data_IF_257314729396
#
_entry.id   IF_257314729396
#
_cell.length_a   1.000
_cell.length_b   1.000
_cell.length_c   1.000
_cell.angle_alpha   90.00
_cell.angle_beta   90.00
_cell.angle_gamma   90.00
#
_symmetry.space_group_name_H-M   'P 1'
#
loop_
_entity.id
_entity.type
_entity.pdbx_description
1 polymer ?
#
# COMPACT_ATOMS: atom_id res chain seq x y z
N UNK A 1 16.86 14.18 2.37
CA UNK A 1 17.38 12.26 1.41
C UNK A 1 16.42 12.19 0.29
N UNK A 2 15.78 11.06 0.83
CA UNK A 2 14.81 10.48 -0.14
C UNK A 2 13.96 11.31 -1.09
N UNK A 3 13.41 12.18 -0.84
CA UNK A 3 12.58 13.11 -1.58
C UNK A 3 14.06 14.25 -2.71
N UNK A 4 15.11 13.46 -2.69
CA UNK A 4 16.04 14.97 -3.47
C UNK A 4 15.70 16.39 -3.44
N UNK A 5 15.76 16.67 -1.95
CA UNK A 5 15.74 17.93 -1.65
C UNK A 5 16.67 18.51 -1.29
N UNK A 6 17.45 19.70 -1.40
CA UNK A 6 18.23 20.22 -0.42
C UNK A 6 18.11 20.91 0.94
N UNK A 7 18.76 21.27 1.47
CA UNK A 7 18.51 21.95 3.07
C UNK A 7 19.83 22.90 3.40
N UNK A 8 19.17 24.25 3.22
CA UNK A 8 19.99 25.44 3.41
C UNK A 8 19.35 25.26 5.37
N UNK A 9 20.51 25.48 5.72
CA UNK A 9 20.31 25.56 7.06
C UNK A 9 20.69 27.01 8.22
N UNK A 10 19.99 27.35 8.59
CA UNK A 10 19.77 28.80 9.14
C UNK A 10 21.36 28.73 9.84
N UNK A 11 22.08 30.04 9.82
CA UNK A 11 23.19 30.90 10.73
C UNK A 11 22.06 30.50 11.68
N UNK A 12 21.63 30.57 12.65
CA UNK A 12 21.20 30.80 13.71
C UNK A 12 21.32 29.77 14.67
N UNK A 13 21.38 28.25 13.87
CA UNK A 13 21.60 26.85 14.30
C UNK A 13 22.74 26.51 14.87
N UNK A 14 23.38 26.54 15.57
CA UNK A 14 24.44 25.45 16.62
C UNK A 14 24.34 23.84 15.84
N UNK A 15 25.59 23.97 15.08
CA UNK A 15 25.53 22.88 14.53
C UNK A 15 25.68 21.58 15.25
N UNK A 16 26.30 21.86 16.46
CA UNK A 16 26.33 20.84 17.71
C UNK A 16 24.98 20.32 18.15
N UNK A 17 24.01 21.51 18.37
CA UNK A 17 23.11 20.69 18.21
C UNK A 17 22.35 19.47 17.58
N UNK A 18 22.76 19.83 16.49
CA UNK A 18 21.98 18.63 15.79
C UNK A 18 22.14 17.47 15.98
N UNK A 19 23.27 17.22 16.46
CA UNK A 19 23.66 15.91 17.10
C UNK A 19 23.51 15.53 18.34
N UNK A 20 23.31 16.13 19.05
CA UNK A 20 22.50 15.94 20.45
C UNK A 20 21.67 14.58 20.04
N UNK A 21 21.16 14.08 21.19
CA UNK A 21 20.51 12.59 21.23
C UNK A 21 18.93 13.43 21.62
N UNK A 22 18.23 13.45 20.77
CA UNK A 22 16.40 14.04 20.32
C UNK A 22 15.70 12.69 20.34
N UNK A 23 15.64 12.18 20.98
CA UNK A 23 14.40 10.91 21.02
C UNK A 23 13.31 11.45 21.04
N UNK A 24 11.95 11.03 19.14
CA UNK A 24 11.40 11.38 18.97
C UNK A 24 11.13 12.95 18.32
N UNK A 25 12.21 13.15 17.83
CA UNK A 25 12.44 14.70 17.00
C UNK A 25 11.77 14.02 15.42
N UNK A 26 11.04 15.14 14.80
CA UNK A 26 10.90 15.01 13.56
C UNK A 26 11.25 16.19 12.99
N UNK A 27 11.68 15.99 12.13
CA UNK A 27 12.04 17.33 10.92
C UNK A 27 10.41 17.33 10.04
N UNK A 28 10.15 18.32 9.78
CA UNK A 28 9.01 18.21 8.44
C UNK A 28 9.32 19.54 7.58
N UNK A 29 8.97 19.17 6.58
CA UNK A 29 8.94 20.71 5.59
C UNK A 29 7.50 20.97 5.85
N UNK A 30 7.18 22.11 6.16
CA UNK A 30 6.47 23.08 5.72
C UNK A 30 6.25 24.14 4.55
N UNK A 31 5.19 24.39 4.69
CA UNK A 31 4.49 25.70 3.70
C UNK A 31 4.48 27.13 4.11
N UNK A 32 4.63 27.00 5.36
CA UNK A 32 4.74 27.76 6.45
C UNK A 32 5.38 28.05 7.66
N UNK A 33 5.60 28.77 8.64
CA UNK A 33 6.05 28.99 9.67
C UNK A 33 4.89 28.44 11.19
N UNK A 34 4.73 27.83 10.61
CA UNK A 34 3.14 27.12 11.85
C UNK A 34 3.21 26.65 12.97
N UNK A 35 4.31 25.42 13.25
CA UNK A 35 4.65 24.97 14.01
C UNK A 35 6.28 24.20 14.33
N UNK A 36 7.03 24.48 15.02
CA UNK A 36 8.21 23.69 15.42
C UNK A 36 9.47 24.56 15.41
N UNK A 37 10.57 24.46 15.72
CA UNK A 37 11.71 25.15 15.38
C UNK A 37 12.17 25.20 14.00
N UNK A 38 12.55 26.29 13.39
CA UNK A 38 12.74 26.52 12.50
C UNK A 38 14.42 26.38 12.09
N UNK A 39 14.64 25.40 11.03
CA UNK A 39 15.76 24.81 11.25
C UNK A 39 16.67 25.25 9.48
N UNK A 40 15.41 25.80 8.39
CA UNK A 40 16.35 26.34 7.48
C UNK A 40 15.27 26.29 6.33
N UNK A 41 15.73 26.33 5.10
CA UNK A 41 14.98 26.40 4.00
C UNK A 41 15.43 25.11 3.32
N UNK A 42 14.36 24.13 2.38
CA UNK A 42 14.49 23.20 1.43
C UNK A 42 15.19 24.15 0.28
N UNK A 43 15.89 23.57 -0.64
CA UNK A 43 16.46 23.29 -1.71
C UNK A 43 16.37 22.83 -2.91
N UNK A 44 16.30 23.25 -4.12
CA UNK A 44 16.03 22.89 -5.30
C UNK A 44 17.70 21.84 -5.77
N UNK A 45 18.78 22.72 -5.30
CA UNK A 45 19.99 21.83 -5.50
C UNK A 45 20.18 20.57 -4.47
N UNK A 46 20.51 19.88 -4.68
CA UNK A 46 20.06 18.64 -4.01
C UNK A 46 21.83 18.26 -2.86
N UNK A 47 21.92 19.35 -2.04
CA UNK A 47 22.99 19.75 -1.05
C UNK A 47 22.12 19.76 0.46
N UNK A 48 23.63 19.81 1.59
CA UNK A 48 23.26 20.09 2.48
C UNK A 48 23.95 21.45 2.82
N UNK A 49 23.23 22.46 3.28
CA UNK A 49 24.49 24.07 2.94
C UNK A 49 23.89 24.38 4.25
N UNK A 50 25.52 24.57 5.13
CA UNK A 50 25.81 25.46 6.58
C UNK A 50 27.38 25.95 6.26
N UNK A 51 27.20 27.20 7.22
CA UNK A 51 28.23 28.24 7.46
C UNK A 51 28.76 28.79 6.18
N UNK A 52 28.09 28.07 5.15
CA UNK A 52 28.96 28.78 3.98
C UNK A 52 29.52 27.62 3.58
N UNK A 53 29.09 26.32 3.55
CA UNK A 53 29.62 25.31 3.19
C UNK A 53 28.53 24.32 2.53
N UNK A 54 28.82 23.51 1.16
CA UNK A 54 27.97 22.99 0.46
C UNK A 54 28.27 21.25 0.59
N UNK A 55 27.55 20.50 1.14
CA UNK A 55 28.18 18.82 0.91
C UNK A 55 26.81 18.90 0.34
N UNK A 56 27.55 17.93 -0.86
CA UNK A 56 26.68 17.33 -1.66
C UNK A 56 25.90 15.80 -1.39
N UNK A 57 24.95 16.00 -1.19
CA UNK A 57 23.45 14.96 -0.88
C UNK A 57 23.93 13.33 -1.64
N UNK A 58 23.81 13.60 -2.99
CA UNK A 58 24.20 12.65 -3.76
C UNK A 58 25.59 11.87 -3.16
N UNK A 59 26.26 12.01 -3.09
CA UNK A 59 27.59 11.30 -2.55
C UNK A 59 27.21 11.29 -1.08
N UNK A 60 26.98 11.45 -0.55
CA UNK A 60 26.71 11.46 1.24
C UNK A 60 25.45 10.12 0.73
N UNK A 61 24.30 10.17 0.18
CA UNK A 61 23.41 9.05 -0.20
C UNK A 61 24.42 7.51 -0.41
N UNK A 62 25.29 7.60 -1.74
CA UNK A 62 26.07 6.99 -2.43
C UNK A 62 26.60 6.13 -1.08
N UNK A 63 27.35 6.91 -0.54
CA UNK A 63 28.17 6.63 1.18
C UNK A 63 27.66 5.42 1.67
N UNK A 64 26.15 5.73 1.92
CA UNK A 64 25.27 5.34 2.53
C UNK A 64 25.20 4.28 2.28
N UNK A 65 24.20 4.13 1.17
CA UNK A 65 24.27 2.87 0.22
C UNK A 65 24.87 1.85 -0.29
N UNK A 66 26.12 1.65 -0.42
CA UNK A 66 27.18 1.33 -0.85
C UNK A 66 27.45 0.74 0.36
N UNK A 67 27.55 0.75 1.71
CA UNK A 67 28.22 -0.10 2.85
C UNK A 67 27.81 -1.18 3.06
N UNK A 68 26.25 -1.75 2.85
CA UNK A 68 25.90 -2.51 2.65
C UNK A 68 25.51 -3.42 1.13
N UNK A 69 25.88 -3.15 0.28
CA UNK A 69 25.35 -3.48 -0.76
C UNK A 69 25.95 -4.95 -1.38
N UNK A 70 27.50 -4.51 -1.08
CA UNK A 70 27.94 -6.43 -1.45
C UNK A 70 27.40 -7.55 -0.83
N UNK A 71 26.77 -7.10 0.45
CA UNK A 71 26.25 -8.43 0.97
C UNK A 71 24.61 -8.20 1.47
N UNK A 72 24.05 -7.57 0.49
CA UNK A 72 22.59 -6.79 0.66
C UNK A 72 22.35 -6.04 -0.35
N UNK A 73 22.08 -6.00 -1.68
CA UNK A 73 22.37 -5.24 -2.63
C UNK A 73 20.93 -4.92 -3.19
N UNK A 74 20.56 -2.94 -2.56
CA UNK A 74 19.08 -3.19 -3.00
C UNK A 74 18.79 -2.44 -4.29
N UNK A 75 19.75 -2.55 -5.50
CA UNK A 75 19.44 -2.49 -6.57
C UNK A 75 19.85 -3.79 -7.00
N UNK A 76 19.14 -4.29 -8.29
CA UNK A 76 19.44 -5.41 -9.17
C UNK A 76 19.52 -4.98 -10.23
N UNK A 77 21.61 -5.17 -11.06
CA UNK A 77 21.57 -4.77 -12.73
C UNK A 77 21.23 -6.03 -13.58
N UNK A 78 20.04 -5.08 -14.63
CA UNK A 78 19.52 -6.18 -15.69
C UNK A 78 19.23 -4.94 -16.60
N UNK A 79 18.29 -5.54 -17.39
CA UNK A 79 17.76 -5.27 -18.57
C UNK A 79 16.91 -3.73 -17.81
N UNK A 80 17.02 -2.38 -19.05
CA UNK A 80 15.75 -1.17 -18.23
C UNK A 80 14.65 -1.90 -19.44
N UNK A 81 13.61 -2.58 -18.58
CA UNK A 81 12.36 -2.72 -19.43
C UNK A 81 11.62 -1.67 -19.36
N UNK A 82 11.23 -0.86 -20.34
CA UNK A 82 10.29 0.72 -20.37
C UNK A 82 8.85 0.13 -19.43
N UNK A 83 8.64 1.30 -18.41
CA UNK A 83 7.15 0.46 -17.59
C UNK A 83 6.13 0.89 -19.20
N UNK A 84 5.32 0.19 -18.79
CA UNK A 84 4.28 0.23 -20.00
C UNK A 84 3.31 1.78 -19.46
N UNK A 85 3.05 2.41 -20.16
CA UNK A 85 2.16 4.17 -19.98
C UNK A 85 1.32 4.07 -20.15
N UNK A 86 0.20 4.30 -19.34
CA UNK A 86 -1.65 4.55 -19.79
C UNK A 86 -1.91 5.17 -18.55
N UNK A 87 -3.05 6.08 -19.40
CA UNK A 87 -4.01 6.71 -19.12
C UNK A 87 -5.61 6.19 -19.01
N UNK A 88 -6.38 5.94 -18.31
CA UNK A 88 -7.88 6.03 -17.91
C UNK A 88 -8.56 6.42 -17.27
N UNK A 89 -8.66 7.61 -17.39
CA UNK A 89 -10.12 8.46 -16.84
C UNK A 89 -11.41 8.08 -17.02
N UNK A 90 -12.03 8.32 -15.76
CA UNK A 90 -13.36 8.20 -15.45
C UNK A 90 -14.53 8.54 -16.27
N UNK A 91 -15.04 8.21 -16.97
CA UNK A 91 -16.27 9.05 -18.29
C UNK A 91 -17.42 9.74 -16.78
N UNK A 92 -17.96 9.25 -15.85
CA UNK A 92 -18.45 9.57 -15.01
C UNK A 92 -18.12 8.78 -12.88
N UNK A 93 -17.72 9.71 -12.49
CA UNK A 93 -18.05 9.32 -10.84
C UNK A 93 -19.39 9.12 -10.42
N UNK A 94 -19.18 7.61 -10.46
CA UNK A 94 -20.52 7.13 -10.02
C UNK A 94 -21.14 7.01 -8.59
N UNK A 95 -21.56 7.45 -8.06
CA UNK A 95 -22.39 7.44 -6.80
C UNK A 95 -22.87 6.26 -6.16
N UNK A 96 -22.82 5.76 -5.19
CA UNK A 96 -23.27 4.19 -4.29
C UNK A 96 -24.40 4.53 -4.47
N UNK A 97 -24.91 3.10 -5.10
CA UNK A 97 -26.77 2.74 -4.77
C UNK A 97 -27.66 3.43 -3.49
N UNK A 98 -26.87 2.61 -2.47
CA UNK A 98 -26.89 3.24 -1.17
C UNK A 98 -26.31 4.11 -0.49
N UNK A 99 -26.95 5.02 -0.15
CA UNK A 99 -26.03 6.40 0.77
C UNK A 99 -26.35 6.24 1.94
N UNK A 100 -24.87 5.75 2.93
CA UNK A 100 -24.66 5.84 4.49
C UNK A 100 -24.52 7.10 5.07
N UNK A 101 -24.96 7.66 5.89
CA UNK A 101 -23.88 8.49 6.66
C UNK A 101 -22.52 8.10 7.40
N UNK A 102 -22.52 6.75 7.54
CA UNK A 102 -21.73 6.09 8.33
C UNK A 102 -21.27 4.81 7.71
N UNK A 103 -20.39 4.38 7.10
CA UNK A 103 -20.65 3.22 6.60
C UNK A 103 -20.01 2.63 7.46
N UNK A 104 -20.32 1.12 7.26
CA UNK A 104 -19.85 -0.03 7.91
C UNK A 104 -18.59 -0.71 7.91
N UNK A 105 -17.71 -0.91 8.43
CA UNK A 105 -16.13 -1.03 7.75
C UNK A 105 -16.07 -2.52 8.54
N UNK A 106 -16.12 -4.03 8.20
CA UNK A 106 -15.31 -5.01 8.87
C UNK A 106 -13.94 -5.23 8.16
N UNK A 107 -13.09 -5.45 9.75
CA UNK A 107 -11.51 -5.80 9.52
C UNK A 107 -11.46 -6.90 10.28
N UNK A 108 -11.45 -8.32 9.55
CA UNK A 108 -11.18 -9.31 9.96
C UNK A 108 -9.46 -9.35 10.25
N UNK A 109 -9.59 -10.06 11.59
CA UNK A 109 -7.91 -9.99 12.12
C UNK A 109 -7.45 -11.39 12.26
N UNK A 110 -6.67 -11.77 11.56
CA UNK A 110 -6.07 -12.89 11.78
C UNK A 110 -4.82 -13.34 12.62
N UNK A 111 -3.78 -14.14 12.61
CA UNK A 111 -3.04 -14.09 13.53
C UNK A 111 -1.79 -14.21 13.10
N UNK A 112 -1.17 -12.74 13.21
CA UNK A 112 -0.04 -12.27 12.16
C UNK A 112 -0.03 -10.64 11.68
N UNK A 113 -1.78 -10.65 11.90
CA UNK A 113 -2.02 -9.21 11.60
C UNK A 113 -1.65 -8.21 12.21
N UNK A 114 -1.13 -7.06 11.80
CA UNK A 114 -0.51 -6.40 13.06
C UNK A 114 -1.23 -4.32 12.54
N UNK A 115 -1.72 -4.54 11.58
CA UNK A 115 -2.30 -3.11 10.84
C UNK A 115 -3.55 -2.78 11.08
N UNK A 116 -4.37 -3.27 11.73
CA UNK A 116 -5.67 -3.60 12.10
C UNK A 116 -5.97 -1.96 12.87
N UNK A 117 -5.42 -1.55 14.05
CA UNK A 117 -5.58 -0.41 14.76
C UNK A 117 -5.12 0.87 13.59
N UNK A 118 -4.07 0.95 13.10
CA UNK A 118 -3.96 2.22 12.03
C UNK A 118 -5.14 2.14 11.00
N UNK A 119 -5.43 0.90 10.28
CA UNK A 119 -6.55 0.47 9.59
C UNK A 119 -7.99 1.34 10.69
N UNK A 120 -7.87 0.85 11.15
CA UNK A 120 -9.80 1.76 11.73
C UNK A 120 -9.20 3.14 12.28
N UNK A 121 -8.27 3.13 12.31
CA UNK A 121 -8.28 4.83 13.22
C UNK A 121 -8.31 5.67 11.46
N UNK A 122 -7.82 5.20 9.99
CA UNK A 122 -7.90 5.84 9.05
C UNK A 122 -9.51 5.68 8.76
N UNK A 123 -9.81 4.72 8.41
CA UNK A 123 -11.63 4.52 8.29
C UNK A 123 -12.52 5.60 9.44
N UNK A 124 -12.03 5.67 10.76
CA UNK A 124 -13.14 6.42 11.29
C UNK A 124 -12.94 8.15 10.83
N UNK A 125 -11.24 8.47 10.62
CA UNK A 125 -10.97 9.97 10.00
C UNK A 125 -11.62 9.84 9.51
N UNK A 126 -11.75 9.42 7.93
CA UNK A 126 -12.98 8.87 7.01
C UNK A 126 -14.52 9.41 6.82
N UNK A 127 -15.13 9.04 8.35
CA UNK A 127 -16.39 9.16 8.63
C UNK A 127 -16.99 7.76 8.46
N UNK A 128 -16.09 6.47 8.46
CA UNK A 128 -16.39 4.63 8.39
C UNK A 128 -16.55 4.65 10.19
N UNK A 129 -17.22 3.22 10.10
CA UNK A 129 -17.19 2.65 11.42
C UNK A 129 -17.03 1.30 11.49
N UNK A 130 -15.27 1.58 11.74
CA UNK A 130 -14.48 0.37 11.29
C UNK A 130 -15.22 -0.80 12.59
N UNK A 131 -15.25 -1.75 12.72
CA UNK A 131 -15.50 -3.58 13.24
C UNK A 131 -14.37 -4.29 13.12
N UNK A 132 -13.38 -4.00 14.14
CA UNK A 132 -12.20 -5.10 14.18
C UNK A 132 -12.52 -6.33 14.85
N UNK A 133 -12.60 -7.53 13.60
CA UNK A 133 -12.94 -8.99 14.58
C UNK A 133 -12.42 -9.83 14.43
N UNK A 134 -11.57 -10.39 16.07
CA UNK A 134 -10.98 -10.93 16.35
C UNK A 134 -11.06 -12.35 15.72
N UNK A 135 -10.10 -13.32 14.47
CA UNK A 135 -10.75 -14.81 13.83
C UNK A 135 -9.87 -15.73 14.74
N UNK A 136 -10.43 -16.64 15.71
CA UNK A 136 -9.62 -17.53 16.35
C UNK A 136 -9.53 -18.74 15.76
N UNK A 137 -8.26 -19.16 15.95
CA UNK A 137 -7.67 -20.16 15.20
C UNK A 137 -7.21 -21.71 15.88
N UNK A 138 -7.27 -21.74 17.11
CA UNK A 138 -6.76 -22.83 17.84
C UNK A 138 -7.63 -24.20 17.94
N UNK A 139 -8.87 -24.17 17.84
CA UNK A 139 -9.81 -24.99 17.39
C UNK A 139 -10.86 -25.50 16.31
N UNK A 140 -11.08 -26.43 15.64
CA UNK A 140 -11.83 -26.47 14.21
C UNK A 140 -12.96 -25.60 14.96
N UNK A 141 -14.04 -25.50 16.45
CA UNK A 141 -14.92 -25.22 16.76
C UNK A 141 -14.96 -23.64 16.62
N UNK A 142 -13.14 -22.87 17.19
CA UNK A 142 -12.97 -21.53 17.07
C UNK A 142 -13.09 -21.19 15.52
N UNK A 143 -12.29 -21.91 14.59
CA UNK A 143 -12.38 -21.37 13.33
C UNK A 143 -14.15 -21.32 12.43
N UNK A 144 -15.32 -22.44 12.68
CA UNK A 144 -16.42 -22.17 12.73
C UNK A 144 -17.07 -21.38 13.52
N UNK A 145 -16.78 -21.04 14.74
CA UNK A 145 -17.86 -19.75 15.48
C UNK A 145 -17.15 -18.52 14.61
N UNK A 146 -16.00 -18.30 14.07
CA UNK A 146 -15.17 -17.21 13.11
C UNK A 146 -15.73 -16.61 12.09
N UNK A 147 -15.79 -17.81 11.28
CA UNK A 147 -16.72 -18.33 10.09
C UNK A 147 -18.33 -17.31 10.70
N UNK A 148 -18.70 -17.89 11.21
CA UNK A 148 -20.27 -17.52 11.54
C UNK A 148 -20.12 -15.92 11.88
N UNK A 149 -19.66 -15.94 12.74
CA UNK A 149 -19.18 -14.17 12.89
C UNK A 149 -18.90 -13.40 12.09
N UNK A 150 -17.62 -13.82 11.02
CA UNK A 150 -17.83 -12.83 9.95
C UNK A 150 -18.94 -12.87 8.84
N UNK A 151 -19.48 -13.58 8.87
CA UNK A 151 -20.15 -13.85 7.95
C UNK A 151 -21.63 -12.81 8.12
N UNK A 152 -21.64 -12.37 9.97
CA UNK A 152 -22.50 -11.74 10.19
C UNK A 152 -22.19 -10.87 10.24
N UNK A 153 -21.23 -9.70 10.07
CA UNK A 153 -20.45 -8.87 10.32
C UNK A 153 -20.61 -8.14 8.46
N UNK A 154 -20.26 -9.20 7.67
CA UNK A 154 -20.19 -8.80 6.08
C UNK A 154 -21.75 -8.60 5.86
N UNK A 155 -22.63 -9.34 6.23
CA UNK A 155 -24.19 -8.79 6.00
C UNK A 155 -24.46 -7.80 6.08
N UNK A 156 -23.66 -7.02 7.47
CA UNK A 156 -24.24 -5.72 7.78
C UNK A 156 -23.37 -4.66 7.13
N UNK A 157 -21.90 -5.03 6.88
CA UNK A 157 -20.97 -4.15 6.35
C UNK A 157 -21.24 -3.65 4.84
N UNK A 158 -20.57 -2.82 4.94
CA UNK A 158 -20.39 -2.11 3.05
C UNK A 158 -18.96 -2.25 2.59
N UNK A 159 -18.10 -2.36 3.29
CA UNK A 159 -16.87 -2.24 3.06
C UNK A 159 -15.99 -3.48 3.70
N UNK A 160 -15.72 -4.84 2.94
CA UNK A 160 -14.61 -5.28 3.71
C UNK A 160 -13.01 -5.03 3.67
N UNK A 161 -11.95 -4.91 4.73
CA UNK A 161 -10.88 -4.33 4.38
C UNK A 161 -10.23 -5.19 5.11
N UNK A 162 -9.08 -5.80 4.22
CA UNK A 162 -7.79 -6.51 4.57
C UNK A 162 -6.80 -5.91 5.31
N UNK A 163 -6.48 -5.86 6.34
CA UNK A 163 -5.33 -5.04 6.54
C UNK A 163 -3.74 -5.90 6.46
N UNK A 164 -2.87 -4.72 6.27
CA UNK A 164 -1.17 -5.48 6.16
C UNK A 164 -0.95 -6.54 7.70
N UNK A 165 0.34 -6.85 7.43
CA UNK A 165 0.55 -7.96 8.23
C UNK A 165 1.19 -9.30 7.81
N UNK A 166 1.26 -10.39 8.59
CA UNK A 166 2.27 -12.15 8.17
C UNK A 166 0.88 -12.65 9.07
N UNK A 167 0.10 -12.73 7.88
CA UNK A 167 -1.07 -14.00 8.68
C UNK A 167 -0.63 -14.92 8.39
N UNK A 168 -0.79 -15.60 9.71
CA UNK A 168 -0.16 -17.28 9.69
C UNK A 168 1.72 -17.14 9.18
N UNK A 169 1.67 -16.72 9.52
CA UNK A 169 3.53 -16.67 9.76
C UNK A 169 4.17 -16.26 8.33
N UNK A 170 3.16 -16.58 7.01
CA UNK A 170 3.72 -16.34 5.66
C UNK A 170 4.71 -16.95 4.85
N UNK A 171 5.21 -17.90 5.46
CA UNK A 171 6.34 -18.73 5.40
C UNK A 171 6.16 -20.25 5.34
N UNK A 172 6.95 -20.58 4.33
CA UNK A 172 8.37 -20.63 3.50
C UNK A 172 7.66 -20.08 2.05
N UNK A 173 6.34 -20.25 1.94
CA UNK A 173 5.62 -20.79 0.19
C UNK A 173 4.76 -19.73 0.02
N UNK A 174 4.80 -18.38 0.38
CA UNK A 174 3.96 -17.49 0.24
C UNK A 174 2.89 -16.77 0.87
N UNK A 175 2.61 -15.57 0.82
CA UNK A 175 1.83 -14.95 1.51
C UNK A 175 0.34 -14.99 1.66
N UNK A 176 -0.23 -14.60 2.67
CA UNK A 176 -1.47 -14.34 2.86
C UNK A 176 -2.71 -15.99 2.40
N UNK A 177 -1.84 -17.12 2.67
CA UNK A 177 -2.40 -18.40 2.64
C UNK A 177 -3.88 -18.71 3.15
N UNK A 178 -3.21 -18.28 4.80
CA UNK A 178 -4.05 -18.90 5.92
C UNK A 178 -5.50 -17.83 5.88
N UNK A 179 -5.33 -16.33 5.11
CA UNK A 179 -6.41 -15.45 4.80
C UNK A 179 -7.21 -16.43 3.74
N UNK A 180 -6.46 -17.12 2.92
CA UNK A 180 -7.03 -16.99 1.35
C UNK A 180 -7.77 -18.64 2.12
N UNK A 181 -7.20 -19.21 2.47
CA UNK A 181 -8.02 -20.23 3.04
C UNK A 181 -9.36 -20.57 3.92
N UNK A 182 -9.19 -19.56 4.35
CA UNK A 182 -10.32 -19.09 5.41
C UNK A 182 -11.69 -18.16 4.84
N UNK A 183 -11.02 -17.72 3.59
CA UNK A 183 -12.14 -17.06 2.72
C UNK A 183 -12.87 -17.87 1.56
N UNK A 184 -12.30 -19.18 1.77
CA UNK A 184 -12.47 -19.82 0.72
C UNK A 184 -13.38 -21.14 1.35
N UNK A 185 -13.98 -20.54 2.84
CA UNK A 185 -14.77 -21.14 3.68
C UNK A 185 -16.03 -21.01 2.16
N UNK A 186 -17.25 -22.14 2.35
CA UNK A 186 -18.44 -21.75 0.95
C UNK A 186 -19.10 -20.36 1.69
N UNK A 187 -19.55 -20.56 2.93
CA UNK A 187 -20.55 -19.46 3.61
C UNK A 187 -19.89 -18.09 3.36
N UNK A 188 -18.55 -18.06 4.12
CA UNK A 188 -17.33 -16.77 4.15
C UNK A 188 -17.72 -16.09 2.89
N UNK A 189 -17.11 -17.25 1.84
CA UNK A 189 -17.50 -16.72 0.02
C UNK A 189 -18.75 -16.33 -0.13
N UNK A 190 -19.74 -17.01 0.00
CA UNK A 190 -21.03 -16.29 -0.30
C UNK A 190 -21.36 -15.09 0.07
N UNK A 191 -21.00 -14.55 1.58
CA UNK A 191 -21.10 -13.61 2.23
C UNK A 191 -20.01 -12.50 1.42
N UNK A 192 -19.47 -12.71 1.11
CA UNK A 192 -18.26 -11.63 0.63
C UNK A 192 -19.14 -11.46 -1.11
N UNK A 193 -19.11 -12.60 -1.53
CA UNK A 193 -20.24 -12.14 -2.80
C UNK A 193 -20.79 -11.46 -2.78
N UNK A 194 -22.18 -11.52 -1.94
CA UNK A 194 -23.14 -11.08 -1.78
C UNK A 194 -22.87 -9.30 -1.34
N UNK A 195 -21.63 -9.03 -0.44
CA UNK A 195 -21.50 -7.90 -0.14
C UNK A 195 -21.07 -6.97 -1.58
N UNK A 196 -20.20 -7.54 -2.32
CA UNK A 196 -19.63 -6.93 -3.84
C UNK A 196 -20.87 -6.72 -4.92
N UNK A 197 -21.53 -8.33 -5.23
CA UNK A 197 -22.17 -8.06 -6.14
C UNK A 197 -23.68 -7.98 -5.88
N UNK A 198 -24.31 -7.70 -4.95
CA UNK A 198 -25.77 -7.52 -4.38
C UNK A 198 -26.09 -6.37 -3.85
N UNK A 199 -24.74 -6.12 -3.06
CA UNK A 199 -25.48 -4.63 -2.30
C UNK A 199 -24.52 -3.74 -2.63
N UNK A 200 -23.46 -3.90 -3.63
CA UNK A 200 -22.78 -2.86 -4.63
C UNK A 200 -21.76 -2.43 -3.10
N UNK A 201 -21.20 -3.05 -2.06
CA UNK A 201 -20.64 -3.08 -1.34
C UNK A 201 -18.73 -2.62 -2.15
N UNK A 202 -17.43 -2.33 -1.07
CA UNK A 202 -16.55 -2.20 -1.18
C UNK A 202 -15.60 -3.20 -0.93
N UNK A 203 -14.41 -3.77 -1.43
CA UNK A 203 -13.31 -4.38 -0.80
C UNK A 203 -11.93 -3.47 -0.61
N UNK A 204 -11.36 -3.63 -0.08
CA UNK A 204 -10.03 -3.17 0.00
C UNK A 204 -8.93 -4.35 0.60
N UNK A 205 -7.39 -3.77 -0.22
CA UNK A 205 -6.28 -4.97 0.52
C UNK A 205 -5.10 -4.18 0.63
N UNK A 206 -4.43 -4.09 1.76
CA UNK A 206 -3.26 -3.48 1.38
C UNK A 206 -2.16 -4.63 1.93
N UNK A 207 -0.71 -4.52 1.45
CA UNK A 207 -0.15 -5.15 1.65
C UNK A 207 -0.10 -6.71 1.80
N UNK A 208 -0.60 -7.68 3.05
CA UNK A 208 -0.51 -9.07 2.92
C UNK A 208 -2.33 -8.92 2.76
N UNK A 209 -3.14 -8.11 2.78
CA UNK A 209 -4.53 -8.44 2.86
C UNK A 209 -4.78 -7.84 1.02
N UNK A 210 -3.62 -7.14 0.73
CA UNK A 210 -3.45 -7.38 -1.17
C UNK A 210 -3.39 -8.53 -1.53
N UNK A 211 -2.20 -9.14 -1.29
CA UNK A 211 -1.91 -10.31 -1.39
C UNK A 211 -3.08 -11.75 -1.53
N UNK A 212 -3.65 -11.55 -0.90
CA UNK A 212 -5.07 -12.13 -0.37
C UNK A 212 -5.92 -11.87 -1.56
N UNK A 213 -6.76 -10.86 -1.51
CA UNK A 213 -6.87 -10.37 -2.61
C UNK A 213 -6.86 -11.30 -4.19
N UNK A 214 -5.79 -10.98 -4.80
CA UNK A 214 -4.89 -11.55 -5.50
C UNK A 214 -5.30 -13.05 -5.48
N UNK A 215 -4.88 -13.55 -4.66
CA UNK A 215 -5.01 -14.93 -4.06
C UNK A 215 -6.11 -15.62 -4.26
N UNK A 216 -7.24 -15.16 -3.99
CA UNK A 216 -8.87 -14.88 -3.48
C UNK A 216 -9.61 -15.10 -5.35
N UNK A 217 -8.56 -14.28 -5.97
CA UNK A 217 -9.17 -13.69 -7.91
C UNK A 217 -10.39 -12.50 -7.51
N UNK A 218 -10.19 -12.05 -5.88
CA UNK A 218 -10.84 -10.87 -5.61
C UNK A 218 -10.20 -9.40 -6.84
N UNK A 219 -8.65 -9.49 -6.65
CA UNK A 219 -8.49 -8.72 -7.73
C UNK A 219 -8.03 -9.76 -8.93
N UNK A 220 -8.16 -9.65 -10.28
CA UNK A 220 -8.92 -8.49 -10.67
C UNK A 220 -10.33 -9.11 -11.49
N UNK A 221 -10.58 -10.09 -10.69
CA UNK A 221 -12.26 -11.06 -11.56
C UNK A 221 -13.13 -10.35 -10.69
N UNK A 222 -12.73 -9.89 -9.44
CA UNK A 222 -14.12 -9.63 -8.34
C UNK A 222 -14.97 -10.49 -7.65
N UNK A 223 -14.59 -11.78 -7.97
CA UNK A 223 -14.96 -13.06 -7.14
C UNK A 223 -13.70 -13.78 -6.47
N UNK A 224 -14.99 -14.33 -5.53
CA UNK A 224 -13.88 -15.92 -5.21
C UNK A 224 -14.00 -16.95 -5.87
N UNK A 225 -12.82 -17.04 -6.67
CA UNK A 225 -12.80 -18.45 -7.25
C UNK A 225 -11.47 -19.33 -7.36
N UNK A 226 -11.63 -20.63 -7.95
CA UNK A 226 -10.34 -21.30 -7.80
C UNK A 226 -9.17 -20.63 -8.56
N UNK A 227 -7.96 -20.65 -8.29
CA UNK A 227 -6.87 -19.86 -8.73
C UNK A 227 -6.02 -21.19 -10.09
N UNK A 228 -5.58 -20.67 -11.19
CA UNK A 228 -5.78 -21.42 -11.95
C UNK A 228 -3.84 -20.61 -12.15
N UNK A 229 -3.16 -21.62 -12.77
CA UNK A 229 -1.66 -21.48 -13.56
C UNK A 229 -1.62 -20.26 -14.15
N UNK A 230 -2.85 -19.67 -14.70
CA UNK A 230 -2.76 -18.77 -15.75
C UNK A 230 -3.40 -17.41 -15.00
N UNK A 231 -3.15 -17.46 -13.99
CA UNK A 231 -4.31 -16.77 -13.26
C UNK A 231 -2.63 -15.65 -12.57
N UNK A 232 -3.31 -14.53 -12.19
CA UNK A 232 -2.13 -13.17 -11.32
C UNK A 232 -1.43 -13.40 -10.07
N UNK A 233 -0.08 -13.32 -9.61
CA UNK A 233 0.01 -13.54 -8.31
C UNK A 233 0.66 -12.59 -7.85
N UNK A 234 1.23 -12.41 -6.22
CA UNK A 234 2.45 -11.33 -5.88
C UNK A 234 3.21 -12.47 -5.72
N UNK A 235 4.36 -11.94 -6.10
CA UNK A 235 5.54 -13.04 -5.52
C UNK A 235 6.60 -12.52 -5.04
N UNK A 236 8.31 -12.99 -4.79
CA UNK A 236 8.87 -12.43 -3.99
C UNK A 236 9.37 -11.16 -5.25
N UNK A 237 10.21 -9.95 -4.49
CA UNK A 237 10.96 -8.85 -5.05
C UNK A 237 12.13 -9.40 -6.12
N UNK A 238 12.08 -8.82 -6.87
CA UNK A 238 13.57 -9.41 -7.62
C UNK A 238 14.63 -9.35 -6.93
N UNK A 239 14.96 -8.54 -5.76
CA UNK A 239 16.18 -8.11 -5.28
C UNK A 239 16.10 -9.70 -4.13
N UNK A 240 14.96 -10.28 -4.20
CA UNK A 240 15.13 -11.81 -3.23
C UNK A 240 14.96 -11.45 -1.52
N UNK A 241 14.85 -10.03 -1.20
CA UNK A 241 14.83 -10.06 0.16
C UNK A 241 13.44 -8.93 0.09
N UNK A 242 13.10 -8.44 1.33
CA UNK A 242 12.34 -7.08 1.90
C UNK A 242 12.77 -6.13 1.71
N UNK A 243 12.05 -5.10 0.88
CA UNK A 243 12.44 -3.76 0.48
C UNK A 243 11.51 -3.06 1.34
N UNK A 244 11.73 -2.09 1.84
CA UNK A 244 11.31 -0.93 2.57
C UNK A 244 11.72 0.68 2.77
N UNK A 245 10.84 1.45 1.28
CA UNK A 245 11.14 2.37 0.95
C UNK A 245 10.04 2.94 0.61
N UNK A 246 10.57 4.46 0.75
CA UNK A 246 9.54 5.47 -0.15
C UNK A 246 9.04 5.79 -1.45
N UNK A 247 8.47 5.76 -2.07
CA UNK A 247 8.15 5.53 -3.94
C UNK A 247 7.01 6.58 -4.09
N UNK A 248 7.24 6.67 -5.07
CA UNK A 248 6.05 7.86 -5.87
C UNK A 248 5.43 7.16 -6.83
N UNK A 249 3.90 7.45 -6.91
CA UNK A 249 3.27 6.57 -7.43
C UNK A 249 2.43 7.87 -7.93
N UNK A 250 1.33 7.69 -9.42
CA UNK A 250 0.63 8.79 -10.30
C UNK A 250 -0.86 7.92 -10.46
N UNK A 251 -2.07 7.92 -9.81
CA UNK A 251 -3.34 7.71 -11.20
C UNK A 251 -3.28 7.86 -12.12
N UNK A 252 -2.98 6.66 -12.06
CA UNK A 252 -2.94 6.20 -13.94
C UNK A 252 -4.94 5.67 -14.19
N UNK A 253 -5.95 5.66 -13.21
CA UNK A 253 -6.77 5.09 -13.27
C UNK A 253 -7.88 5.54 -12.27
N UNK A 254 -8.90 6.46 -12.21
CA UNK A 254 -9.92 7.06 -11.41
C UNK A 254 -10.96 6.40 -11.33
N UNK A 255 -11.27 4.74 -12.36
CA UNK A 255 -12.13 3.92 -12.50
C UNK A 255 -13.11 3.86 -11.02
N UNK A 256 -11.57 3.40 -9.93
CA UNK A 256 -12.33 2.68 -8.79
C UNK A 256 -13.00 4.02 -7.64
N UNK A 257 -13.65 3.25 -7.18
CA UNK A 257 -14.21 4.31 -5.92
C UNK A 257 -13.23 4.65 -4.92
N UNK A 258 -12.13 3.68 -4.93
CA UNK A 258 -11.30 4.02 -4.04
C UNK A 258 -10.71 5.75 -4.65
N UNK A 259 -10.65 6.10 -5.72
CA UNK A 259 -9.71 6.69 -6.25
C UNK A 259 -10.57 7.73 -7.18
N UNK A 260 -12.19 7.78 -6.69
CA UNK A 260 -12.83 8.75 -7.36
C UNK A 260 -12.90 10.26 -7.16
N UNK A 261 -12.15 10.36 -6.22
CA UNK A 261 -11.78 11.99 -5.79
C UNK A 261 -10.42 12.58 -6.62
N UNK A 262 -9.50 11.23 -6.64
CA UNK A 262 -8.05 11.86 -7.28
C UNK A 262 -8.49 12.16 -9.11
N UNK A 263 -7.97 12.75 -9.64
CA UNK A 263 -7.54 13.28 -11.04
C UNK A 263 -6.34 12.26 -11.36
N UNK A 264 -6.70 11.89 -12.66
CA UNK A 264 -5.36 10.88 -13.21
C UNK A 264 -3.90 11.98 -13.21
N UNK A 265 -3.15 11.51 -13.14
CA UNK A 265 -1.75 11.98 -12.85
C UNK A 265 -1.37 13.04 -11.29
N UNK A 266 -2.47 12.58 -10.39
CA UNK A 266 -2.00 13.07 -9.32
C UNK A 266 -0.93 11.73 -8.51
N UNK A 267 0.39 12.86 -8.32
CA UNK A 267 1.43 12.15 -7.47
C UNK A 267 1.32 11.60 -5.48
N UNK A 268 1.55 10.80 -5.15
CA UNK A 268 1.39 10.07 -4.14
C UNK A 268 2.57 9.78 -3.72
N UNK A 269 3.40 9.95 -2.30
CA UNK A 269 4.37 9.16 -1.98
C UNK A 269 3.84 8.21 -0.76
N UNK A 270 4.09 6.80 -1.13
CA UNK A 270 3.77 5.98 -0.63
C UNK A 270 4.71 5.28 0.06
N UNK A 271 4.56 5.07 1.40
CA UNK A 271 5.54 4.37 1.80
C UNK A 271 5.23 2.27 1.67
N UNK A 272 6.41 1.68 0.85
CA UNK A 272 6.68 0.58 0.72
C UNK A 272 7.12 -0.76 1.95
N UNK A 273 6.70 -1.71 2.13
CA UNK A 273 7.78 -2.56 2.73
C UNK A 273 6.93 -4.02 2.77
N UNK A 274 7.77 -4.97 1.91
CA UNK A 274 7.24 -6.01 1.47
C UNK A 274 8.43 -6.89 0.49
N UNK A 275 8.90 -8.06 0.87
CA UNK A 275 9.42 -9.45 0.76
C UNK A 275 8.63 -9.67 -0.58
N UNK A 276 7.64 -9.76 -1.24
CA UNK A 276 6.72 -10.28 -1.78
C UNK A 276 5.43 -9.20 -2.19
N UNK A 277 5.87 -8.15 -3.62
CA UNK A 277 4.94 -7.18 -3.53
C UNK A 277 5.09 -6.92 -5.39
N UNK A 278 5.62 -8.24 -5.99
CA UNK A 278 5.74 -8.00 -7.35
C UNK A 278 4.56 -8.82 -7.80
N UNK A 279 3.46 -8.04 -8.87
CA UNK A 279 2.85 -8.50 -9.59
C UNK A 279 3.41 -8.74 -10.80
N UNK A 280 2.82 -10.33 -10.92
CA UNK A 280 2.93 -11.66 -12.10
C UNK A 280 1.70 -11.63 -12.70
N UNK A 281 1.82 -11.50 -14.56
CA UNK A 281 0.49 -12.29 -15.06
C UNK A 281 0.83 -12.31 -16.38
N UNK A 282 -0.06 -13.04 -17.02
CA UNK A 282 0.75 -12.99 -18.69
C UNK A 282 0.19 -11.29 -19.66
N UNK A 283 0.99 -11.58 -20.36
CA UNK A 283 0.36 -10.43 -21.28
C UNK A 283 -0.56 -9.98 -22.13
N UNK A 284 -1.68 -11.43 -21.64
CA UNK A 284 -3.16 -11.15 -22.62
C UNK A 284 -3.64 -10.71 -21.17
N UNK A 285 -3.37 -11.07 -20.21
CA UNK A 285 -4.58 -10.67 -18.99
C UNK A 285 -3.89 -9.28 -18.35
N UNK A 286 -2.47 -9.11 -19.17
CA UNK A 286 -2.25 -7.35 -18.80
C UNK A 286 -2.72 -5.96 -19.30
N UNK A 287 -2.92 -6.89 -20.45
CA UNK A 287 -3.21 -5.73 -21.72
C UNK A 287 -5.05 -5.80 -21.11
N UNK A 288 -5.42 -6.88 -21.08
CA UNK A 288 -7.12 -7.17 -20.66
C UNK A 288 -7.17 -5.73 -19.28
N UNK A 289 -6.37 -5.70 -18.07
CA UNK A 289 -6.56 -4.99 -17.14
C UNK A 289 -6.00 -3.48 -17.19
N UNK A 290 -5.78 -2.99 -18.48
CA UNK A 290 -5.05 -1.72 -18.98
C UNK A 290 -6.19 -1.53 -19.76
N UNK A 291 -6.87 -1.94 -20.43
CA UNK A 291 -8.14 -1.71 -21.32
C UNK A 291 -9.36 -1.53 -20.39
N UNK A 292 -9.36 -2.28 -19.85
CA UNK A 292 -10.42 -1.80 -18.59
C UNK A 292 -9.84 -0.91 -17.14
N UNK A 293 -9.30 -0.24 -16.94
CA UNK A 293 -8.26 0.72 -16.64
C UNK A 293 -8.17 0.21 -15.12
N UNK A 294 -7.67 -1.23 -14.69
CA UNK A 294 -7.65 -1.85 -13.52
C UNK A 294 -6.61 -1.29 -12.98
N UNK A 295 -5.41 -0.83 -13.48
CA UNK A 295 -4.20 -0.72 -12.90
C UNK A 295 -4.44 0.64 -12.69
N UNK A 296 -4.71 0.77 -11.50
CA UNK A 296 -4.82 2.28 -10.75
C UNK A 296 -4.05 3.17 -10.44
N UNK A 297 -2.52 2.75 -10.18
CA UNK A 297 -1.49 3.60 -9.99
C UNK A 297 -0.38 2.99 -10.83
N UNK A 298 0.62 3.73 -10.95
CA UNK A 298 1.76 3.55 -11.35
C UNK A 298 2.98 4.15 -10.70
N UNK A 299 4.01 3.11 -10.60
CA UNK A 299 5.45 4.01 -10.15
C UNK A 299 5.92 4.83 -10.94
N UNK A 300 6.56 6.01 -10.69
CA UNK A 300 7.13 7.04 -11.11
C UNK A 300 8.05 7.30 -10.75
N UNK A 301 9.09 7.92 -11.69
CA UNK A 301 10.58 9.12 -11.47
C UNK A 301 10.13 10.28 -10.50
N UNK A 302 11.21 10.75 -10.63
CA UNK A 302 10.63 12.41 -10.27
C UNK A 302 10.15 13.55 -11.22
N UNK A 303 9.74 12.84 -12.38
CA UNK A 303 9.68 13.75 -13.63
C UNK A 303 8.32 12.68 -14.20
N UNK A 304 7.09 12.24 -12.95
CA UNK A 304 6.17 11.84 -13.19
C UNK A 304 6.20 10.64 -14.46
N UNK A 305 7.40 10.27 -14.76
CA UNK A 305 7.47 9.47 -15.83
C UNK A 305 7.20 7.65 -15.45
N UNK A 306 6.13 6.86 -15.92
CA UNK A 306 6.36 5.38 -15.43
C UNK A 306 7.71 5.11 -15.21
N UNK A 307 7.99 3.96 -13.73
CA UNK A 307 9.19 3.44 -13.90
C UNK A 307 8.69 2.18 -13.00
N UNK A 308 9.89 0.69 -13.06
CA UNK A 308 9.14 0.24 -12.09
C UNK A 308 10.23 -0.36 -11.23
#
# INVERSE_FOLDING_TARGET
>A
VGNHVGLQLSNDIDLKDLFKPAYGAVILELLDASAGEFLGFTTVDYTLEAEGKAIDLARLQELWEQKLEPVFPYRKAGEFVPALEHDCPANKRVAPSVRLATPRVVIPVFPGTNCEYDTARAFRRAGGDPHVLVLKNLTPANVAESCEALVKELDEAQILMLPGGFSGGDEPDGSAKFIAAFFRNPSVADAVNRLLNQRDGLALGICNGFQALIKLGLVPYGEIRPITESDPTLTFNTIHRHQSMLVRTRVASNKSPWLSKCDINDEHLIAISHGEGRFVCNEHLLNQLVDNGQIATQYVDLLCRPTR
#
